data_IF_425367150921
#
_entry.id   IF_425367150921
#
_cell.length_a   1.000
_cell.length_b   1.000
_cell.length_c   1.000
_cell.angle_alpha   90.00
_cell.angle_beta   90.00
_cell.angle_gamma   90.00
#
_symmetry.space_group_name_H-M   'P 1'
#
loop_
_entity.id
_entity.type
_entity.pdbx_description
1 polymer ?
#
# COMPACT_ATOMS: atom_id res chain seq x y z
N UNK A 1 -5.26 -13.67 14.15
CA UNK A 1 -4.98 -14.40 12.51
C UNK A 1 -5.24 -13.32 11.47
N UNK A 2 -5.50 -11.96 11.30
CA UNK A 2 -6.65 -10.91 10.84
C UNK A 2 -6.14 -11.48 9.65
N UNK A 3 -6.72 -11.63 8.64
CA UNK A 3 -6.15 -11.38 7.14
C UNK A 3 -6.99 -10.63 6.67
N UNK A 4 -6.07 -9.67 5.94
CA UNK A 4 -6.14 -8.59 5.18
C UNK A 4 -6.28 -8.76 3.61
N UNK A 5 -6.96 -8.31 2.89
CA UNK A 5 -6.97 -8.49 1.47
C UNK A 5 -6.54 -7.57 0.72
N UNK A 6 -6.00 -7.22 -0.52
CA UNK A 6 -5.87 -6.08 -1.21
C UNK A 6 -6.68 -6.48 -2.73
N UNK A 7 -7.52 -5.34 -3.20
CA UNK A 7 -8.35 -5.79 -4.35
C UNK A 7 -7.53 -4.64 -5.39
N UNK A 8 -6.76 -4.46 -6.67
CA UNK A 8 -6.37 -3.81 -7.17
C UNK A 8 -7.39 -4.28 -8.63
N UNK A 9 -7.88 -3.65 -9.39
CA UNK A 9 -8.50 -3.26 -10.62
C UNK A 9 -7.90 -2.15 -11.65
N UNK A 10 -7.18 -1.85 -12.26
CA UNK A 10 -6.92 -0.77 -13.20
C UNK A 10 -8.26 -0.75 -14.25
N UNK A 11 -8.57 0.15 -14.41
CA UNK A 11 -10.15 0.05 -14.97
C UNK A 11 -9.90 0.48 -15.97
N UNK A 12 -9.71 -0.45 -17.26
CA UNK A 12 -9.62 -0.20 -18.36
C UNK A 12 -10.86 -0.26 -18.97
N UNK A 13 -11.74 1.05 -19.25
CA UNK A 13 -12.88 0.92 -19.70
C UNK A 13 -12.70 -0.55 -21.12
N UNK A 14 -13.66 -1.68 -20.87
CA UNK A 14 -13.40 -2.83 -21.86
C UNK A 14 -14.30 -2.20 -22.64
N UNK A 15 -13.25 -2.02 -24.25
CA UNK A 15 -13.63 -2.95 -25.06
C UNK A 15 -12.82 -4.29 -25.06
N UNK A 16 -13.37 -5.61 -25.12
CA UNK A 16 -13.07 -6.80 -24.49
C UNK A 16 -12.17 -7.26 -25.39
N UNK A 17 -10.66 -7.26 -25.01
CA UNK A 17 -9.51 -8.53 -25.55
C UNK A 17 -8.89 -9.35 -24.53
N UNK A 18 -9.66 -10.38 -24.50
CA UNK A 18 -8.67 -11.36 -23.76
C UNK A 18 -7.56 -12.06 -24.64
N UNK A 19 -6.58 -11.90 -24.12
CA UNK A 19 -4.76 -12.37 -24.75
C UNK A 19 -4.34 -13.26 -23.68
N UNK A 20 -5.31 -14.79 -23.94
CA UNK A 20 -4.74 -15.77 -23.25
C UNK A 20 -3.65 -16.19 -23.70
N UNK A 21 -2.19 -15.82 -23.31
CA UNK A 21 -1.19 -16.49 -23.33
C UNK A 21 -0.98 -17.88 -22.90
N UNK A 22 -1.08 -18.73 -23.61
CA UNK A 22 -0.94 -20.62 -23.83
C UNK A 22 0.70 -20.66 -23.55
N UNK A 23 1.20 -21.05 -22.31
CA UNK A 23 2.14 -21.43 -22.36
C UNK A 23 1.97 -22.49 -21.61
N UNK A 24 2.08 -24.21 -22.54
CA UNK A 24 2.10 -25.34 -21.71
C UNK A 24 3.75 -26.06 -22.05
N UNK A 25 3.82 -26.29 -20.05
CA UNK A 25 4.75 -27.53 -20.03
C UNK A 25 5.52 -28.33 -20.97
N UNK A 26 7.13 -27.91 -20.45
CA UNK A 26 7.77 -29.04 -19.94
C UNK A 26 8.63 -29.21 -18.63
N UNK A 27 8.25 -29.50 -17.83
CA UNK A 27 9.20 -29.98 -16.61
C UNK A 27 8.66 -31.32 -15.97
N UNK A 28 9.46 -31.69 -16.08
CA UNK A 28 10.06 -33.36 -15.73
C UNK A 28 10.11 -33.27 -14.41
N UNK A 29 8.93 -33.45 -13.56
CA UNK A 29 8.63 -34.09 -12.02
C UNK A 29 10.09 -35.33 -12.11
N UNK A 30 11.31 -34.07 -10.97
CA UNK A 30 11.99 -35.05 -10.18
C UNK A 30 11.27 -35.08 -8.86
N UNK A 31 11.46 -36.03 -7.92
CA UNK A 31 10.27 -36.72 -6.50
C UNK A 31 11.62 -35.99 -5.62
N UNK A 32 11.53 -34.43 -5.29
CA UNK A 32 12.85 -33.98 -4.24
C UNK A 32 12.59 -34.15 -2.92
N UNK A 33 13.04 -35.09 -2.42
CA UNK A 33 12.54 -35.54 -0.50
C UNK A 33 12.25 -34.51 0.31
N UNK A 34 11.54 -34.42 0.79
CA UNK A 34 10.93 -33.06 1.76
C UNK A 34 12.24 -33.80 3.02
N UNK A 35 12.79 -31.97 2.96
CA UNK A 35 14.06 -32.32 4.12
C UNK A 35 13.00 -31.05 4.59
N UNK A 36 12.82 -31.89 5.89
CA UNK A 36 11.82 -30.67 6.75
C UNK A 36 13.27 -29.81 7.39
N UNK A 37 12.82 -28.61 6.85
CA UNK A 37 13.67 -26.74 6.83
C UNK A 37 13.71 -26.87 8.40
N UNK A 38 13.77 -26.82 9.36
CA UNK A 38 13.95 -26.23 10.71
C UNK A 38 14.00 -25.22 10.39
N UNK A 39 13.03 -24.14 11.11
CA UNK A 39 12.92 -22.94 11.16
C UNK A 39 14.06 -22.32 11.57
N UNK A 40 15.16 -21.99 10.87
CA UNK A 40 16.38 -20.79 12.05
C UNK A 40 15.72 -19.44 12.13
N UNK A 41 16.11 -19.11 13.58
CA UNK A 41 15.86 -17.92 14.36
C UNK A 41 16.74 -16.98 13.52
N UNK A 42 16.73 -16.05 13.35
CA UNK A 42 18.18 -15.01 13.61
C UNK A 42 17.57 -13.68 13.41
N UNK A 43 18.65 -12.84 14.70
CA UNK A 43 18.35 -11.47 15.12
C UNK A 43 18.90 -10.75 14.09
N UNK A 44 17.84 -9.99 13.44
CA UNK A 44 17.80 -8.78 12.54
C UNK A 44 17.84 -7.32 13.19
N UNK A 45 17.59 -7.36 14.06
CA UNK A 45 17.36 -6.33 14.94
C UNK A 45 17.13 -5.85 15.79
N UNK A 46 16.54 -4.38 16.74
CA UNK A 46 15.56 -4.49 17.96
C UNK A 46 14.44 -3.29 17.43
N UNK A 47 13.58 -4.01 17.86
CA UNK A 47 12.66 -2.93 17.90
C UNK A 47 12.94 -1.70 18.78
N UNK A 48 12.52 -0.07 17.90
CA UNK A 48 12.15 0.65 18.31
C UNK A 48 10.41 1.09 18.72
N UNK A 49 10.52 2.18 19.98
CA UNK A 49 8.92 2.14 20.26
C UNK A 49 8.53 3.64 19.08
N UNK A 50 7.46 2.82 18.82
CA UNK A 50 6.52 3.45 17.72
C UNK A 50 6.48 5.14 17.87
N UNK A 51 6.20 5.95 16.94
CA UNK A 51 6.18 7.59 17.30
C UNK A 51 4.74 7.61 17.54
N UNK A 52 4.54 8.51 18.21
CA UNK A 52 3.10 8.92 18.86
C UNK A 52 2.74 10.28 18.08
N UNK A 53 1.07 10.80 17.78
CA UNK A 53 1.13 11.34 16.73
C UNK A 53 0.96 12.54 16.95
N UNK A 54 2.25 12.87 15.89
CA UNK A 54 3.18 14.62 16.21
C UNK A 54 4.31 14.55 15.27
N UNK A 55 4.72 13.33 15.18
CA UNK A 55 6.51 12.76 14.75
C UNK A 55 6.23 11.89 13.79
N UNK A 56 6.84 12.14 13.03
CA UNK A 56 7.23 11.43 11.96
C UNK A 56 7.77 10.81 11.53
N UNK A 57 7.84 9.62 11.06
CA UNK A 57 9.47 8.79 10.38
C UNK A 57 9.92 9.32 8.84
N UNK A 58 11.22 9.57 9.15
CA UNK A 58 11.83 10.54 8.30
C UNK A 58 13.05 9.11 7.18
N UNK A 59 13.36 9.55 5.71
CA UNK A 59 13.60 9.38 5.03
C UNK A 59 14.68 8.13 5.44
N UNK A 60 15.14 6.61 5.04
CA UNK A 60 15.86 5.76 5.92
C UNK A 60 15.00 4.84 7.06
N UNK A 61 14.15 5.40 7.75
CA UNK A 61 13.68 4.41 8.51
C UNK A 61 13.43 3.39 8.55
N UNK A 62 14.13 2.38 8.86
CA UNK A 62 13.62 0.98 8.93
C UNK A 62 12.46 0.65 9.62
N UNK A 63 12.00 -0.05 9.53
CA UNK A 63 10.71 -0.47 9.79
C UNK A 63 10.21 -2.36 9.67
N UNK A 64 9.63 -3.00 10.21
CA UNK A 64 8.79 -3.57 9.85
C UNK A 64 7.20 -3.64 10.17
N UNK A 65 6.45 -3.98 8.47
CA UNK A 65 4.93 -3.78 8.67
C UNK A 65 4.26 -4.27 9.46
N UNK A 66 3.85 -3.86 10.51
CA UNK A 66 2.76 -4.42 11.56
C UNK A 66 2.16 -5.52 10.94
N UNK A 67 1.41 -5.34 9.70
CA UNK A 67 0.43 -6.12 9.16
C UNK A 67 1.07 -7.30 8.68
N UNK A 68 1.58 -7.12 7.42
CA UNK A 68 2.25 -7.99 6.81
C UNK A 68 3.25 -8.69 6.92
N UNK A 69 4.28 -7.94 7.71
CA UNK A 69 5.61 -8.54 9.01
C UNK A 69 6.77 -8.50 7.71
N UNK A 70 6.58 -7.72 6.83
CA UNK A 70 7.45 -7.37 5.81
C UNK A 70 9.22 -6.32 6.54
N UNK A 71 10.07 -6.56 6.14
CA UNK A 71 11.00 -5.39 6.67
C UNK A 71 10.88 -4.36 5.22
N UNK A 72 11.30 -2.90 5.52
CA UNK A 72 11.35 -2.28 4.74
C UNK A 72 11.95 -0.48 5.73
N UNK A 73 11.71 0.14 4.33
CA UNK A 73 12.60 1.55 4.74
C UNK A 73 11.67 2.09 4.21
N UNK A 74 11.52 3.77 5.09
CA UNK A 74 10.88 5.11 4.42
C UNK A 74 11.43 5.67 3.60
N UNK A 75 11.10 5.78 2.19
CA UNK A 75 11.54 6.59 1.45
C UNK A 75 11.01 8.09 1.71
N UNK A 76 9.87 8.40 1.50
CA UNK A 76 9.55 10.00 1.97
C UNK A 76 7.99 10.23 2.37
N UNK A 77 7.78 10.75 3.32
CA UNK A 77 6.00 10.86 3.93
C UNK A 77 5.38 11.77 2.54
N UNK A 78 4.30 11.72 3.03
CA UNK A 78 3.01 12.55 2.20
C UNK A 78 1.64 12.71 3.47
N UNK A 79 1.02 13.45 2.92
CA UNK A 79 0.24 14.17 3.99
C UNK A 79 -1.30 13.74 3.62
N UNK A 80 -2.19 12.74 3.91
CA UNK A 80 -3.39 12.73 3.00
C UNK A 80 -4.68 12.99 4.08
N UNK A 81 -5.70 13.70 3.49
CA UNK A 81 -6.94 13.77 3.97
C UNK A 81 -7.78 12.31 4.08
N UNK A 82 -8.04 11.85 5.33
CA UNK A 82 -8.67 11.11 5.73
C UNK A 82 -10.28 11.16 5.91
N UNK A 83 -11.32 10.87 5.63
CA UNK A 83 -12.75 10.48 5.36
C UNK A 83 -13.15 9.80 5.92
N UNK A 84 -13.17 9.09 7.28
CA UNK A 84 -13.36 7.80 8.43
C UNK A 84 -14.62 8.13 8.85
N UNK A 85 -16.33 7.00 7.88
CA UNK A 85 -17.29 7.50 8.49
C UNK A 85 -17.86 6.42 9.64
N UNK A 86 -16.46 5.38 10.10
CA UNK A 86 -16.37 4.99 11.78
C UNK A 86 -16.22 6.02 12.93
N UNK A 87 -15.86 7.64 12.40
CA UNK A 87 -15.67 8.10 14.25
C UNK A 87 -17.05 9.48 14.57
N UNK A 88 -17.59 9.30 12.70
CA UNK A 88 -18.83 10.13 13.35
C UNK A 88 -19.88 9.02 13.69
N UNK A 89 -20.29 7.66 13.71
CA UNK A 89 -20.94 6.37 14.52
C UNK A 89 -20.01 6.37 15.75
N UNK A 90 -19.42 6.61 16.20
CA UNK A 90 -18.90 7.06 17.52
C UNK A 90 -19.14 8.10 18.35
N UNK A 91 -19.45 9.27 17.70
CA UNK A 91 -19.65 10.41 18.77
C UNK A 91 -21.33 10.67 18.58
N UNK A 92 -22.42 9.84 18.40
CA UNK A 92 -23.15 9.83 17.94
C UNK A 92 -24.02 8.50 19.05
N UNK A 93 -23.19 7.99 19.66
CA UNK A 93 -23.92 7.14 20.84
C UNK A 93 -24.11 7.32 22.09
N UNK A 94 -24.20 8.69 22.45
CA UNK A 94 -24.45 9.26 23.75
C UNK A 94 -26.08 10.04 23.66
N UNK A 95 -26.51 9.58 22.86
CA UNK A 95 -27.97 10.29 22.58
C UNK A 95 -29.15 9.44 22.58
N UNK A 96 -29.89 8.71 23.59
CA UNK A 96 -30.65 7.75 23.50
C UNK A 96 -32.20 7.93 22.94
N UNK A 97 -32.30 8.14 22.10
CA UNK A 97 -34.12 7.57 21.39
C UNK A 97 -33.86 6.82 20.31
N UNK A 98 -34.79 6.02 20.05
CA UNK A 98 -35.42 5.49 19.20
C UNK A 98 -35.50 5.47 17.49
N UNK A 99 -34.87 5.01 16.87
CA UNK A 99 -35.87 4.41 15.77
C UNK A 99 -35.03 3.90 14.42
N UNK A 100 -35.47 2.97 13.78
CA UNK A 100 -35.31 2.23 12.41
C UNK A 100 -34.80 3.36 11.75
N UNK A 101 -33.61 4.04 11.61
CA UNK A 101 -32.99 4.91 10.00
C UNK A 101 -32.14 4.13 9.16
N UNK A 102 -32.59 4.05 8.08
CA UNK A 102 -31.48 4.36 7.10
C UNK A 102 -30.28 4.71 6.94
N UNK A 103 -29.39 4.35 6.59
CA UNK A 103 -28.31 5.04 6.57
C UNK A 103 -28.33 6.64 5.84
N UNK A 104 -28.61 7.52 6.55
CA UNK A 104 -28.38 8.66 5.88
C UNK A 104 -27.25 9.13 4.97
N UNK A 105 -27.41 8.88 3.90
CA UNK A 105 -26.32 8.99 3.08
C UNK A 105 -26.66 11.15 2.89
N UNK A 106 -25.41 11.48 3.37
CA UNK A 106 -24.83 13.14 2.74
C UNK A 106 -24.80 13.76 3.69
N UNK A 107 -24.31 13.40 5.02
CA UNK A 107 -23.57 14.29 6.51
C UNK A 107 -22.21 14.53 5.56
N UNK A 108 -21.37 15.21 5.60
CA UNK A 108 -20.07 15.40 4.61
C UNK A 108 -18.97 15.25 6.21
N UNK A 109 -18.00 13.77 6.24
CA UNK A 109 -17.05 13.12 6.89
C UNK A 109 -16.31 14.51 7.30
N UNK A 110 -16.06 14.76 7.93
CA UNK A 110 -14.77 15.99 8.76
C UNK A 110 -13.36 15.27 8.31
N UNK A 111 -12.73 16.14 7.44
CA UNK A 111 -11.15 15.03 7.05
C UNK A 111 -10.77 15.46 8.50
N UNK A 112 -10.11 14.46 8.45
CA UNK A 112 -8.75 14.29 9.41
C UNK A 112 -7.02 14.28 8.57
N UNK A 113 -6.23 14.93 9.04
CA UNK A 113 -4.98 15.12 8.32
C UNK A 113 -4.00 13.63 8.71
N UNK A 114 -3.43 12.67 7.93
CA UNK A 114 -3.01 11.87 8.21
C UNK A 114 -1.57 11.43 7.64
N UNK A 115 -0.34 11.38 7.93
CA UNK A 115 0.62 10.80 7.32
C UNK A 115 1.05 8.92 6.98
N UNK A 116 1.22 9.26 5.69
CA UNK A 116 1.07 7.91 4.39
C UNK A 116 2.98 8.32 4.39
N UNK A 117 3.06 6.66 4.09
CA UNK A 117 4.69 6.82 3.54
C UNK A 117 5.10 6.42 2.45
N UNK A 118 5.88 6.47 1.28
CA UNK A 118 6.32 5.85 0.25
C UNK A 118 7.37 4.70 1.26
N UNK A 119 7.53 3.26 1.10
CA UNK A 119 8.22 2.66 1.48
C UNK A 119 8.83 1.67 0.50
N UNK A 120 9.85 1.27 0.70
CA UNK A 120 10.61 0.15 0.20
C UNK A 120 10.39 -1.46 0.98
N UNK A 121 10.05 -2.47 0.20
CA UNK A 121 10.16 -3.66 0.67
C UNK A 121 11.52 -4.65 0.37
N UNK A 122 11.93 -5.29 1.41
CA UNK A 122 12.89 -6.24 1.50
C UNK A 122 12.26 -7.31 0.54
N UNK A 123 13.35 -7.38 -0.72
CA UNK A 123 12.72 -8.63 -1.58
C UNK A 123 12.83 -9.82 -0.96
N UNK A 124 13.49 -10.47 -0.35
CA UNK A 124 13.59 -11.64 0.73
C UNK A 124 12.08 -11.73 1.47
N UNK A 125 11.27 -10.78 2.04
CA UNK A 125 10.24 -10.86 2.26
C UNK A 125 9.32 -11.35 1.57
N UNK A 126 9.25 -10.61 0.09
CA UNK A 126 8.44 -10.65 -0.66
C UNK A 126 7.78 -12.20 -1.30
N UNK A 127 7.92 -13.09 -0.99
CA UNK A 127 7.37 -14.47 -1.40
C UNK A 127 6.78 -14.82 -0.01
N UNK A 128 6.81 -14.05 1.26
CA UNK A 128 6.61 -14.59 2.63
C UNK A 128 5.01 -13.73 2.63
N UNK A 129 4.74 -12.44 1.90
CA UNK A 129 3.66 -11.66 2.08
C UNK A 129 2.22 -12.60 1.93
N UNK A 130 1.30 -12.31 2.41
CA UNK A 130 0.27 -13.25 2.04
C UNK A 130 -0.68 -12.48 1.42
N UNK A 131 -0.59 -11.39 0.94
CA UNK A 131 -1.70 -10.48 0.50
C UNK A 131 -0.49 -10.07 -0.63
N UNK A 132 -0.91 -9.63 -1.91
CA UNK A 132 -0.26 -9.42 -3.53
C UNK A 132 0.78 -8.23 -2.75
N UNK A 133 1.81 -7.97 -2.75
CA UNK A 133 2.47 -6.77 -2.92
C UNK A 133 2.45 -6.47 -4.01
N UNK A 134 1.55 -5.47 -4.20
CA UNK A 134 2.12 -4.52 -5.68
C UNK A 134 2.89 -3.69 -6.10
N UNK A 135 3.42 -3.62 -7.05
CA UNK A 135 4.29 -3.04 -7.39
C UNK A 135 3.82 -1.39 -7.79
N UNK A 136 4.52 -0.70 -7.28
CA UNK A 136 3.85 1.00 -8.13
C UNK A 136 3.96 0.75 -9.60
N UNK A 137 2.50 1.58 -10.02
CA UNK A 137 2.43 1.78 -11.17
C UNK A 137 2.62 2.90 -11.98
N UNK A 138 3.05 3.25 -12.69
CA UNK A 138 3.07 4.33 -13.67
C UNK A 138 2.49 4.21 -15.20
N UNK A 139 2.18 5.21 -15.91
CA UNK A 139 1.53 5.80 -17.13
C UNK A 139 2.94 5.51 -18.42
N UNK A 140 3.03 4.55 -18.98
CA UNK A 140 3.71 5.32 -20.01
C UNK A 140 4.00 6.57 -20.78
N UNK A 141 5.19 6.90 -20.64
CA UNK A 141 5.09 8.53 -21.85
C UNK A 141 4.84 8.09 -22.91
N UNK A 142 5.35 6.95 -23.52
CA UNK A 142 4.72 6.63 -25.01
C UNK A 142 3.41 6.70 -25.67
N UNK A 143 3.44 7.94 -26.60
CA UNK A 143 1.79 8.25 -27.23
C UNK A 143 1.55 7.09 -27.87
N UNK A 144 0.67 6.33 -27.40
CA UNK A 144 -0.55 5.31 -28.41
C UNK A 144 0.13 3.88 -27.73
N UNK A 145 0.94 4.28 -26.95
CA UNK A 145 1.21 2.48 -26.30
C UNK A 145 0.11 2.35 -24.42
N UNK A 146 -0.53 1.34 -24.69
CA UNK A 146 -1.41 1.06 -23.55
C UNK A 146 -0.66 0.73 -22.44
N UNK A 147 0.68 0.62 -22.55
CA UNK A 147 1.86 0.17 -21.21
C UNK A 147 1.61 1.09 -20.17
N UNK A 148 2.08 0.12 -19.14
CA UNK A 148 1.64 0.14 -17.94
C UNK A 148 2.93 0.04 -17.02
N UNK A 149 4.18 0.98 -16.65
CA UNK A 149 5.07 0.10 -16.03
C UNK A 149 4.69 0.17 -14.57
N UNK A 150 5.51 -0.95 -14.02
CA UNK A 150 5.39 -1.70 -12.38
C UNK A 150 6.47 -1.40 -11.89
N UNK A 151 6.62 -0.74 -10.86
CA UNK A 151 8.33 -0.66 -9.88
C UNK A 151 7.76 -2.04 -9.05
N UNK A 152 8.07 -3.04 -8.68
CA UNK A 152 8.37 -4.31 -7.64
C UNK A 152 8.70 -3.84 -6.53
N UNK A 153 8.53 -3.69 -5.49
CA UNK A 153 8.87 -3.80 -4.12
C UNK A 153 8.76 -1.71 -3.70
N UNK A 154 8.21 -1.27 -4.21
CA UNK A 154 7.92 0.01 -3.68
C UNK A 154 5.94 0.06 -3.06
N UNK A 155 5.91 0.28 -2.00
CA UNK A 155 4.81 -0.01 -1.40
C UNK A 155 4.14 1.54 -0.86
N UNK A 156 3.14 1.64 -0.30
CA UNK A 156 2.38 2.60 0.95
C UNK A 156 2.30 2.11 2.12
N UNK A 157 2.53 2.65 3.21
CA UNK A 157 2.18 2.32 4.59
C UNK A 157 1.54 3.18 5.20
N UNK A 158 0.93 3.53 6.01
CA UNK A 158 0.29 4.28 7.16
C UNK A 158 0.91 4.83 7.78
N UNK A 159 1.24 5.65 8.54
CA UNK A 159 1.93 5.68 9.81
C UNK A 159 1.52 4.69 11.01
N UNK A 160 0.65 4.12 11.38
CA UNK A 160 0.19 2.84 12.15
C UNK A 160 0.69 1.74 11.93
N UNK A 161 0.74 1.79 10.80
CA UNK A 161 1.73 0.32 9.91
C UNK A 161 3.52 0.03 10.37
N UNK A 162 4.12 1.15 10.54
CA UNK A 162 5.29 1.47 10.67
C UNK A 162 5.72 0.98 12.15
N UNK A 163 6.18 -0.59 12.26
CA UNK A 163 6.98 -0.86 13.36
C UNK A 163 8.40 -0.50 13.29
N UNK A 164 9.10 1.06 13.47
CA UNK A 164 10.56 0.68 13.80
C UNK A 164 11.49 0.13 14.35
N UNK A 165 12.42 -0.42 13.87
CA UNK A 165 13.84 -1.00 14.19
C UNK A 165 14.79 -0.42 13.97
N UNK A 166 16.25 -0.82 14.42
CA UNK A 166 17.45 -0.51 14.23
C UNK A 166 17.97 -2.17 14.28
N UNK A 167 18.64 -1.51 12.48
CA UNK A 167 19.37 -3.07 12.04
C UNK A 167 20.44 -3.58 12.51
N UNK A 168 20.99 -4.58 12.85
CA UNK A 168 22.35 -5.33 13.57
C UNK A 168 23.36 -5.87 12.03
N UNK A 169 22.21 -5.98 10.99
CA UNK A 169 22.96 -6.51 9.46
C UNK A 169 23.43 -5.10 8.68
N UNK A 170 24.72 -5.77 8.42
CA UNK A 170 25.52 -4.90 7.25
C UNK A 170 24.44 -4.38 6.25
N UNK A 171 23.71 -5.68 5.81
CA UNK A 171 22.73 -5.14 4.18
C UNK A 171 21.46 -5.37 4.88
N UNK A 172 20.96 -4.14 5.35
CA UNK A 172 19.69 -4.35 6.06
C UNK A 172 18.13 -4.55 5.30
N UNK A 173 18.50 -3.66 4.64
CA UNK A 173 17.47 -3.77 3.24
C UNK A 173 17.88 -4.43 1.92
N UNK A 174 17.33 -5.60 1.23
CA UNK A 174 17.85 -6.30 0.26
C UNK A 174 16.97 -5.56 -1.34
N UNK A 175 17.29 -4.90 -1.95
CA UNK A 175 16.41 -4.43 -2.85
C UNK A 175 17.40 -3.68 -3.87
N UNK A 176 16.81 -3.93 -5.17
CA UNK A 176 17.45 -3.26 -5.94
C UNK A 176 17.90 -1.50 -6.24
N UNK A 177 16.55 -1.22 -6.04
CA UNK A 177 16.46 0.22 -5.33
C UNK A 177 17.50 1.00 -4.31
N UNK A 178 17.38 0.08 -3.87
CA UNK A 178 17.69 0.68 -2.07
C UNK A 178 19.60 1.86 -2.09
N UNK A 179 20.52 1.24 -2.57
CA UNK A 179 21.53 1.90 -2.93
C UNK A 179 21.41 3.07 -4.10
N UNK A 180 20.80 2.70 -4.36
CA UNK A 180 20.04 4.31 -6.05
C UNK A 180 19.41 5.28 -4.86
N UNK A 181 18.52 5.14 -3.93
CA UNK A 181 18.12 5.93 -3.16
C UNK A 181 18.75 6.16 -1.89
N UNK A 182 19.44 5.42 -0.93
CA UNK A 182 19.71 5.61 0.02
C UNK A 182 21.01 5.55 0.38
N UNK A 183 21.86 6.52 0.80
CA UNK A 183 23.31 5.85 1.14
C UNK A 183 23.77 5.85 2.80
N UNK A 184 24.29 5.12 3.05
CA UNK A 184 24.49 4.76 4.44
C UNK A 184 25.50 6.05 5.15
N UNK A 185 24.58 6.62 5.93
CA UNK A 185 25.42 8.00 7.13
C UNK A 185 25.29 7.77 8.39
N UNK A 186 26.48 6.95 9.02
CA UNK A 186 26.12 6.36 10.64
C UNK A 186 26.13 7.61 11.37
N UNK A 187 26.39 9.03 10.92
CA UNK A 187 26.23 10.31 11.50
C UNK A 187 24.75 10.86 11.94
N UNK A 188 23.87 10.01 10.99
CA UNK A 188 22.67 10.97 10.95
C UNK A 188 21.53 9.37 11.78
N UNK A 189 20.37 9.20 12.06
CA UNK A 189 19.52 8.63 12.65
C UNK A 189 18.11 9.40 12.32
N UNK A 190 17.06 8.08 11.55
CA UNK A 190 17.93 6.89 10.88
C UNK A 190 19.11 7.25 9.81
N UNK A 191 20.40 6.05 10.37
CA UNK A 191 21.52 5.98 9.43
C UNK A 191 21.77 5.93 8.09
N UNK A 192 20.37 6.52 7.27
CA UNK A 192 20.26 6.45 5.99
C UNK A 192 19.88 8.34 5.37
N UNK A 193 20.70 9.02 4.40
CA UNK A 193 20.23 9.97 3.87
C UNK A 193 19.43 9.65 2.31
N UNK A 194 18.50 10.50 2.27
CA UNK A 194 18.42 10.37 0.32
C UNK A 194 19.76 10.99 -0.47
N UNK A 195 19.34 10.12 -1.37
CA UNK A 195 20.64 10.30 -2.38
C UNK A 195 19.80 11.05 -3.69
N UNK A 196 20.51 11.52 -4.54
CA UNK A 196 19.81 12.37 -5.80
C UNK A 196 18.61 11.65 -6.66
N UNK A 197 19.03 10.04 -6.71
CA UNK A 197 17.78 10.04 -7.29
C UNK A 197 16.75 9.66 -6.85
N UNK A 198 16.14 9.52 -4.84
CA UNK A 198 15.40 9.76 -4.53
C UNK A 198 14.59 10.88 -4.60
N UNK A 199 15.52 12.08 -3.83
CA UNK A 199 15.33 13.49 -4.44
C UNK A 199 14.35 13.83 -5.27
N UNK A 200 15.11 13.22 -6.43
CA UNK A 200 14.35 13.26 -8.12
C UNK A 200 12.97 12.92 -8.16
N UNK A 201 13.21 11.25 -7.87
CA UNK A 201 11.85 10.26 -7.81
C UNK A 201 10.73 11.44 -6.89
N UNK A 202 10.89 11.83 -5.72
CA UNK A 202 10.17 12.53 -4.74
C UNK A 202 9.32 13.54 -5.64
N UNK A 203 10.35 14.45 -6.10
CA UNK A 203 10.15 15.57 -6.76
C UNK A 203 8.95 15.47 -8.04
N UNK A 204 8.80 14.31 -8.61
CA UNK A 204 8.22 13.95 -9.55
C UNK A 204 6.96 13.47 -9.07
N UNK A 205 6.49 12.39 -7.59
CA UNK A 205 6.08 11.68 -7.65
C UNK A 205 5.05 12.18 -6.34
N UNK A 206 5.52 13.73 -5.42
CA UNK A 206 4.94 13.77 -4.21
C UNK A 206 3.29 14.58 -4.74
N UNK A 207 3.51 15.96 -5.77
CA UNK A 207 2.08 16.40 -5.92
C UNK A 207 1.30 15.19 -6.16
N UNK A 208 1.08 14.02 -6.98
CA UNK A 208 0.04 13.03 -7.23
C UNK A 208 -0.37 12.29 -5.99
N UNK A 209 0.60 12.57 -4.79
CA UNK A 209 0.72 12.12 -3.06
C UNK A 209 -0.41 12.75 -2.34
N UNK A 210 0.07 13.72 -2.38
CA UNK A 210 -0.85 14.50 -1.56
C UNK A 210 -1.92 15.17 -2.20
N UNK A 211 -2.55 14.84 -3.43
CA UNK A 211 -4.22 14.93 -3.66
C UNK A 211 -5.10 13.90 -3.32
N UNK A 212 -4.20 12.67 -2.94
CA UNK A 212 -4.61 11.73 -2.26
C UNK A 212 -5.48 12.22 -0.80
N UNK A 213 -6.55 11.40 -1.24
CA UNK A 213 -7.64 10.95 -0.20
C UNK A 213 -7.64 9.79 0.02
N UNK A 214 -7.96 9.38 1.56
CA UNK A 214 -8.32 8.27 2.36
C UNK A 214 -9.57 8.22 2.75
N UNK A 215 -10.33 7.22 2.38
CA UNK A 215 -11.58 7.04 2.87
C UNK A 215 -11.83 5.21 3.57
N UNK A 216 -12.07 5.66 4.79
CA UNK A 216 -12.47 4.38 5.86
C UNK A 216 -13.84 4.23 6.00
N UNK A 217 -14.02 3.18 5.73
CA UNK A 217 -15.55 2.81 6.48
C UNK A 217 -15.40 1.00 6.88
N UNK A 218 -16.05 0.81 8.42
CA UNK A 218 -16.05 -0.14 8.54
C UNK A 218 -17.94 -1.27 8.56
N UNK A 219 -18.60 -2.38 8.16
CA UNK A 219 -19.56 -2.50 7.96
C UNK A 219 -19.13 -3.98 8.37
N UNK A 220 -20.08 -4.84 9.20
CA UNK A 220 -20.65 -5.92 9.85
C UNK A 220 -19.08 -6.34 10.34
N UNK A 221 -18.09 -5.32 10.90
CA UNK A 221 -16.79 -5.81 11.68
C UNK A 221 -15.57 -6.11 10.01
N UNK A 222 -16.08 -5.67 9.14
CA UNK A 222 -14.72 -5.76 7.49
C UNK A 222 -14.70 -4.13 7.92
N UNK A 223 -13.79 -3.71 8.14
CA UNK A 223 -12.92 -2.34 7.42
C UNK A 223 -12.41 -2.33 6.38
N UNK A 224 -12.87 -1.75 5.52
CA UNK A 224 -12.54 -0.90 4.06
C UNK A 224 -11.77 0.24 4.36
N UNK A 225 -10.65 0.53 3.55
CA UNK A 225 -9.66 1.48 3.44
C UNK A 225 -9.30 1.47 2.13
N UNK A 226 -9.63 2.69 1.53
CA UNK A 226 -9.22 3.51 -0.09
C UNK A 226 -8.40 4.70 0.23
N UNK A 227 -7.57 4.14 -0.88
CA UNK A 227 -6.30 5.58 -1.20
C UNK A 227 -6.68 5.46 -2.88
N UNK A 228 -7.17 5.85 -4.01
CA UNK A 228 -6.95 6.67 -4.71
C UNK A 228 -5.51 7.28 -5.71
N UNK A 229 -5.31 6.85 -6.50
CA UNK A 229 -4.04 7.73 -6.79
C UNK A 229 -4.07 8.26 -8.94
N UNK A 230 -3.90 9.46 -8.62
CA UNK A 230 -4.24 9.93 -10.22
C UNK A 230 -2.55 9.43 -10.86
N UNK A 231 -2.71 8.83 -12.05
CA UNK A 231 -2.06 8.33 -13.17
C UNK A 231 -1.92 9.02 -14.00
N UNK A 232 -2.36 9.95 -13.89
CA UNK A 232 -2.02 11.44 -15.41
C UNK A 232 -3.24 10.69 -16.64
N UNK A 233 -3.05 11.75 -17.80
CA UNK A 233 -4.20 11.67 -18.65
C UNK A 233 -3.53 10.90 -19.91
N UNK A 234 -4.32 10.01 -21.19
CA UNK A 234 -3.72 10.02 -22.25
C UNK A 234 -4.70 10.79 -23.24
N UNK A 235 -4.61 11.31 -24.46
CA UNK A 235 -5.18 11.21 -25.73
C UNK A 235 -5.55 9.40 -26.69
N UNK A 236 -6.42 9.72 -26.92
CA UNK A 236 -7.02 8.70 -27.70
C UNK A 236 -7.84 8.31 -28.49
N UNK A 237 -7.35 8.90 -30.10
CA UNK A 237 -8.67 9.33 -31.07
C UNK A 237 -9.77 10.46 -30.73
N UNK A 238 -8.74 11.16 -30.23
CA UNK A 238 -9.23 12.88 -29.39
C UNK A 238 -10.34 13.16 -28.83
N UNK A 239 -10.27 11.85 -27.59
CA UNK A 239 -10.99 12.00 -26.43
C UNK A 239 -9.86 11.73 -25.45
N UNK A 240 -9.55 12.53 -24.61
CA UNK A 240 -8.85 12.23 -23.32
C UNK A 240 -9.17 11.32 -21.75
N UNK A 241 -8.39 10.52 -21.98
CA UNK A 241 -8.90 9.55 -20.99
C UNK A 241 -7.80 9.33 -19.75
N UNK A 242 -8.46 9.71 -18.71
CA UNK A 242 -8.01 9.78 -17.16
C UNK A 242 -7.77 8.45 -16.66
N UNK A 243 -6.45 8.35 -16.21
CA UNK A 243 -5.96 6.96 -15.61
C UNK A 243 -5.92 7.10 -13.66
N UNK A 244 -6.35 6.27 -12.83
CA UNK A 244 -6.21 5.92 -11.67
C UNK A 244 -5.92 4.77 -11.31
N UNK A 245 -5.06 4.58 -10.12
CA UNK A 245 -5.50 3.34 -9.41
C UNK A 245 -5.78 3.83 -8.23
N UNK A 246 -6.05 2.14 -7.56
CA UNK A 246 -6.16 2.68 -6.14
C UNK A 246 -5.81 1.43 -4.96
N UNK A 247 -5.11 1.85 -4.18
CA UNK A 247 -5.00 0.81 -3.02
C UNK A 247 -6.81 0.86 -2.36
N UNK A 248 -7.00 -0.52 -2.13
CA UNK A 248 -8.53 -1.03 -1.18
C UNK A 248 -7.83 -1.94 -0.55
N UNK A 249 -7.31 -1.68 0.96
CA UNK A 249 -6.97 -2.55 2.22
C UNK A 249 -8.36 -3.26 2.94
N UNK A 250 -9.01 -4.38 2.69
CA UNK A 250 -9.41 -5.21 3.62
C UNK A 250 -9.01 -5.98 5.01
N UNK A 251 -9.97 -5.36 6.13
CA UNK A 251 -9.48 -5.58 7.32
C UNK A 251 -10.77 -6.54 7.76
N UNK A 252 -10.67 -7.71 8.84
CA UNK A 252 -11.84 -8.52 9.64
C UNK A 252 -11.13 -7.86 10.93
N UNK A 253 -12.27 -7.28 11.37
CA UNK A 253 -11.77 -6.30 12.87
C UNK A 253 -13.11 -7.13 13.70
N UNK A 254 -13.39 -8.14 13.46
CA UNK A 254 -13.99 -9.28 14.05
C UNK A 254 -13.47 -10.55 14.92
N UNK A 255 -14.31 -11.43 15.01
CA UNK A 255 -13.70 -12.83 15.18
C UNK A 255 -13.59 -13.99 14.33
N UNK A 256 -14.95 -13.98 13.64
CA UNK A 256 -15.70 -14.94 12.83
C UNK A 256 -14.53 -14.82 11.40
N UNK A 257 -14.04 -16.31 10.98
CA UNK A 257 -13.55 -15.99 9.53
C UNK A 257 -14.01 -15.70 8.76
N UNK A 258 -14.17 -14.79 7.88
CA UNK A 258 -14.86 -14.74 6.37
C UNK A 258 -13.94 -14.46 5.22
N UNK A 259 -14.65 -14.69 4.23
CA UNK A 259 -14.09 -15.02 3.06
C UNK A 259 -14.79 -13.53 2.02
N UNK A 260 -13.92 -12.96 1.02
CA UNK A 260 -14.66 -12.28 -0.08
C UNK A 260 -14.53 -12.43 -1.12
N UNK A 261 -15.70 -12.92 -1.34
CA UNK A 261 -16.60 -13.80 -2.61
C UNK A 261 -16.78 -12.82 -4.25
N UNK A 262 -17.15 -11.87 -3.94
CA UNK A 262 -17.47 -10.86 -4.89
C UNK A 262 -17.44 -9.37 -4.64
N UNK A 263 -17.09 -8.62 -6.02
CA UNK A 263 -16.90 -7.33 -6.03
C UNK A 263 -18.27 -6.69 -6.89
N UNK A 264 -18.80 -5.56 -6.85
CA UNK A 264 -19.56 -4.72 -7.10
C UNK A 264 -19.00 -3.49 -7.56
N UNK A 265 -19.02 -2.79 -8.40
CA UNK A 265 -18.56 -0.98 -8.68
C UNK A 265 -19.53 -0.57 -9.52
N UNK A 266 -19.70 1.03 -9.08
CA UNK A 266 -20.78 1.57 -9.54
C UNK A 266 -19.38 2.76 -9.60
N UNK A 267 -19.08 3.36 -10.66
CA UNK A 267 -18.28 4.54 -11.59
C UNK A 267 -18.88 5.30 -12.10
N UNK A 268 -19.13 6.57 -12.15
CA UNK A 268 -19.75 7.66 -12.47
C UNK A 268 -18.69 8.94 -12.83
N UNK A 269 -19.05 8.98 -14.20
CA UNK A 269 -18.46 10.22 -15.26
C UNK A 269 -19.03 11.47 -14.32
N UNK A 270 -17.95 12.57 -14.57
CA UNK A 270 -18.47 13.46 -14.33
C UNK A 270 -19.04 14.15 -15.71
#
# INVERSE_FOLDING_TARGET
>A
LNSVIFLHSVMVHRSVVSVAHKLFKNVLRSPNFSQKRHARIAEVGKLERAFDTGKTYTTGQLFLHKVFGYRGAVLFQWSARLYDRDAEGAASKDDSNSEMQLPKSGKDVKAETVHYYQVLIDSRDAPHIRAQTESLTFLGAQEGSRSIYAIPGIDYASHADIMPYKSTEKVSIKHELFEKFLAHSPKDSPPYIAQDALRGWEKKNHPWLELSSVHRQTTENIRVTVIPFYMGTRMNQSNIVYWWRYCIRVENTGKPAVILRERHWRIFSL
#
